data_IF_353425691691
#
_entry.id   IF_353425691691
#
_cell.length_a   1.000
_cell.length_b   1.000
_cell.length_c   1.000
_cell.angle_alpha   90.00
_cell.angle_beta   90.00
_cell.angle_gamma   90.00
#
_symmetry.space_group_name_H-M   'P 1'
#
loop_
_entity.id
_entity.type
_entity.pdbx_description
1 polymer ?
#
# COMPACT_ATOMS: atom_id res chain seq x y z
N UNK A 1 -16.83 21.68 -26.44
CA UNK A 1 -15.51 20.96 -26.29
C UNK A 1 -15.24 21.28 -24.87
N UNK A 2 -15.24 19.93 -23.83
CA UNK A 2 -15.22 20.50 -23.12
C UNK A 2 -14.02 19.79 -22.27
N UNK A 3 -13.07 21.02 -22.00
CA UNK A 3 -11.75 20.76 -21.06
C UNK A 3 -12.06 20.41 -20.22
N UNK A 4 -12.57 19.61 -19.33
CA UNK A 4 -12.27 19.19 -17.77
C UNK A 4 -10.58 19.11 -17.59
N UNK A 5 -9.92 20.08 -17.74
CA UNK A 5 -8.57 20.15 -16.58
C UNK A 5 -8.65 20.06 -15.45
N UNK A 6 -8.82 18.62 -14.69
CA UNK A 6 -9.00 18.36 -13.28
C UNK A 6 -7.28 18.59 -12.83
N UNK A 7 -7.38 20.06 -12.62
CA UNK A 7 -5.78 20.56 -11.99
C UNK A 7 -5.44 19.64 -10.90
N UNK A 8 -4.35 18.71 -11.42
CA UNK A 8 -3.91 17.56 -10.33
C UNK A 8 -3.44 18.27 -8.71
N UNK A 9 -4.04 17.33 -7.98
CA UNK A 9 -3.68 18.01 -6.54
C UNK A 9 -2.87 17.81 -6.42
N UNK A 10 -1.79 18.44 -5.31
CA UNK A 10 -0.53 18.47 -4.47
C UNK A 10 -0.45 17.06 -4.15
N UNK A 11 -1.74 16.50 -3.44
CA UNK A 11 -1.55 14.91 -3.34
C UNK A 11 -1.28 13.53 -5.05
N UNK A 12 -1.89 14.23 -5.69
CA UNK A 12 -1.59 13.25 -6.99
C UNK A 12 -0.36 13.49 -7.55
N UNK A 13 0.22 14.83 -7.13
CA UNK A 13 1.82 15.16 -7.58
C UNK A 13 2.55 14.15 -6.92
N UNK A 14 1.96 14.07 -5.44
CA UNK A 14 3.34 12.97 -4.87
C UNK A 14 3.45 11.90 -5.12
N UNK A 15 1.68 10.82 -5.24
CA UNK A 15 1.56 10.22 -5.88
C UNK A 15 2.20 9.54 -6.65
N UNK A 16 1.72 10.53 -8.01
CA UNK A 16 2.54 10.11 -8.93
C UNK A 16 4.18 10.03 -8.82
N UNK A 17 4.96 11.19 -8.28
CA UNK A 17 6.38 10.77 -7.84
C UNK A 17 6.94 10.09 -6.96
N UNK A 18 5.99 9.40 -5.73
CA UNK A 18 6.28 7.80 -5.33
C UNK A 18 6.48 6.80 -6.27
N UNK A 19 5.24 6.52 -7.47
CA UNK A 19 5.05 5.69 -8.29
C UNK A 19 6.06 5.90 -9.27
N UNK A 20 6.80 6.76 -9.75
CA UNK A 20 7.70 7.26 -10.93
C UNK A 20 9.04 6.82 -10.46
N UNK A 21 9.18 7.49 -8.96
CA UNK A 21 11.08 7.46 -8.75
C UNK A 21 11.13 6.02 -8.00
N UNK A 22 10.35 5.62 -7.27
CA UNK A 22 10.50 4.55 -6.39
C UNK A 22 9.50 3.16 -6.56
N UNK A 23 8.47 3.01 -7.02
CA UNK A 23 8.11 1.92 -7.31
C UNK A 23 8.15 0.79 -8.24
N UNK A 24 7.96 1.66 -9.71
CA UNK A 24 8.07 1.48 -10.78
C UNK A 24 9.77 1.24 -11.30
N UNK A 25 10.38 1.56 -10.64
CA UNK A 25 12.14 1.01 -10.47
C UNK A 25 11.95 0.11 -9.43
N UNK A 26 11.66 -0.61 -8.38
CA UNK A 26 11.26 -1.54 -7.65
C UNK A 26 10.69 -2.58 -8.48
N UNK A 27 9.66 -2.25 -8.92
CA UNK A 27 8.97 -3.27 -9.56
C UNK A 27 9.98 -4.14 -10.69
N UNK A 28 10.32 -2.58 -11.70
CA UNK A 28 11.21 -3.22 -12.84
C UNK A 28 12.67 -3.95 -12.43
N UNK A 29 13.11 -3.77 -11.37
CA UNK A 29 13.98 -4.48 -10.67
C UNK A 29 13.63 -6.04 -10.39
N UNK A 30 12.77 -6.22 -10.05
CA UNK A 30 12.33 -7.72 -9.31
C UNK A 30 11.50 -8.90 -10.19
N UNK A 31 10.89 -7.88 -11.44
CA UNK A 31 10.83 -8.18 -13.04
C UNK A 31 12.27 -8.69 -13.53
N UNK A 32 13.24 -8.06 -13.54
CA UNK A 32 14.65 -8.72 -14.13
C UNK A 32 14.59 -9.78 -13.30
N UNK A 33 14.86 -9.96 -11.76
CA UNK A 33 15.14 -10.96 -10.96
C UNK A 33 14.40 -12.36 -11.28
N UNK A 34 13.47 -12.12 -12.39
CA UNK A 34 12.24 -13.20 -12.40
C UNK A 34 11.30 -13.51 -11.14
N UNK A 35 11.52 -12.50 -10.33
CA UNK A 35 10.23 -13.06 -8.95
C UNK A 35 9.25 -12.65 -9.27
N UNK A 36 8.19 -13.10 -8.56
CA UNK A 36 6.73 -13.14 -8.83
C UNK A 36 6.45 -11.98 -7.62
N UNK A 37 5.34 -11.19 -8.37
CA UNK A 37 4.96 -10.34 -7.37
C UNK A 37 3.94 -10.28 -6.53
N UNK A 38 2.77 -12.16 -7.58
CA UNK A 38 1.48 -12.64 -6.79
C UNK A 38 1.96 -14.10 -7.31
N UNK A 39 2.23 -14.40 -6.25
CA UNK A 39 2.49 -16.12 -6.29
C UNK A 39 0.73 -16.64 -5.83
N UNK A 40 0.29 -16.82 -7.03
CA UNK A 40 -0.97 -16.86 -7.01
C UNK A 40 -1.21 -18.82 -6.83
N UNK A 41 -0.03 -19.25 -6.53
CA UNK A 41 -0.25 -20.95 -6.18
C UNK A 41 -0.01 -20.74 -4.57
N UNK A 42 0.38 -20.00 -3.55
CA UNK A 42 0.32 -19.94 -2.47
C UNK A 42 -0.39 -18.96 -1.81
N UNK A 43 -1.55 -17.81 -2.71
CA UNK A 43 -1.84 -16.80 -2.11
C UNK A 43 -3.30 -17.73 -1.90
N UNK A 44 -3.47 -17.87 -0.57
CA UNK A 44 -4.47 -19.04 0.01
C UNK A 44 -6.37 -17.85 -0.26
N UNK A 45 -7.47 -18.52 -0.87
CA UNK A 45 -8.17 -17.46 -0.97
C UNK A 45 -8.81 -16.77 -0.16
N UNK A 46 -9.59 -15.54 -0.54
CA UNK A 46 -9.61 -14.37 0.62
C UNK A 46 -10.53 -14.37 1.51
N UNK A 47 -11.00 -16.30 1.26
CA UNK A 47 -12.54 -16.82 2.17
C UNK A 47 -11.65 -16.97 3.83
N UNK A 48 -10.69 -17.42 3.07
CA UNK A 48 -9.59 -18.15 4.54
C UNK A 48 -9.18 -17.30 5.36
N UNK A 49 -9.67 -17.64 6.69
CA UNK A 49 -9.84 -17.08 7.77
C UNK A 49 -7.75 -16.62 8.26
N UNK A 50 -7.47 -15.78 8.33
CA UNK A 50 -5.95 -15.69 8.48
C UNK A 50 -5.14 -16.75 9.94
N UNK A 51 -4.15 -16.79 9.82
CA UNK A 51 -3.85 -18.22 11.29
C UNK A 51 -4.60 -16.57 12.38
N UNK A 52 -4.58 -17.33 13.65
CA UNK A 52 -5.45 -16.70 14.81
C UNK A 52 -3.86 -16.39 15.14
N UNK A 53 -2.95 -16.26 14.79
CA UNK A 53 -1.69 -15.43 15.86
C UNK A 53 -0.80 -14.31 14.28
N UNK A 54 -1.91 -14.07 13.75
CA UNK A 54 -1.19 -12.91 12.65
C UNK A 54 -2.20 -11.32 13.57
N UNK A 55 -1.32 -10.27 14.15
CA UNK A 55 -2.33 -9.43 14.61
C UNK A 55 -2.68 -8.38 13.38
N UNK A 56 -4.07 -8.27 13.47
CA UNK A 56 -5.08 -7.54 12.93
C UNK A 56 -3.97 -6.20 12.65
N UNK A 57 -4.28 -5.60 11.42
CA UNK A 57 -3.15 -4.41 10.62
C UNK A 57 -3.75 -3.17 11.09
N UNK A 58 -5.07 -3.49 11.87
CA UNK A 58 -5.88 -1.88 12.77
C UNK A 58 -5.30 -2.16 13.65
N UNK A 59 -4.17 -3.13 14.62
CA UNK A 59 -4.26 -3.00 16.21
C UNK A 59 -2.84 -2.62 15.88
N UNK A 60 -1.88 -3.15 14.67
CA UNK A 60 -0.45 -2.35 14.77
C UNK A 60 -0.37 -0.54 14.69
N UNK A 61 0.98 -0.25 15.73
CA UNK A 61 1.21 1.28 15.67
C UNK A 61 1.99 1.04 13.99
N UNK A 62 1.76 2.24 14.09
CA UNK A 62 2.59 2.48 12.25
C UNK A 62 3.79 2.17 12.36
N UNK A 63 4.69 2.24 13.37
CA UNK A 63 5.90 1.21 13.03
C UNK A 63 6.06 0.14 13.39
N UNK A 64 5.19 -0.41 13.89
CA UNK A 64 4.90 -2.17 13.84
C UNK A 64 4.40 -2.67 12.67
N UNK A 65 3.57 -1.79 12.00
CA UNK A 65 2.76 -2.07 10.60
C UNK A 65 3.94 -1.91 9.79
N UNK A 66 4.97 -1.00 9.59
CA UNK A 66 6.49 -0.74 8.98
C UNK A 66 7.21 -2.01 9.18
N UNK A 67 7.66 -2.47 9.95
CA UNK A 67 8.11 -3.38 10.36
C UNK A 67 7.67 -4.94 10.21
N UNK A 68 6.13 -5.52 10.45
CA UNK A 68 5.75 -6.09 9.59
C UNK A 68 6.02 -6.01 8.32
N UNK A 69 5.40 -4.87 7.78
CA UNK A 69 5.40 -5.06 5.82
C UNK A 69 7.04 -5.51 5.67
N UNK A 70 7.98 -4.91 6.21
CA UNK A 70 9.37 -5.20 5.58
C UNK A 70 9.78 -6.73 5.95
N UNK A 71 9.27 -7.49 7.04
CA UNK A 71 9.70 -8.63 7.60
C UNK A 71 9.09 -9.38 6.26
N UNK A 72 7.69 -9.32 6.58
CA UNK A 72 6.57 -10.12 4.75
C UNK A 72 7.50 -9.98 3.62
N UNK A 73 7.82 -8.55 3.05
CA UNK A 73 8.15 -8.62 2.04
C UNK A 73 9.75 -9.61 1.75
N UNK A 74 10.38 -9.41 2.76
CA UNK A 74 11.41 -10.33 2.99
C UNK A 74 11.71 -11.40 3.05
N UNK A 75 10.42 -11.99 3.56
CA UNK A 75 9.99 -13.72 3.46
C UNK A 75 9.97 -14.04 2.53
N UNK A 76 9.08 -13.32 1.34
CA UNK A 76 8.48 -13.49 -0.20
C UNK A 76 9.40 -13.52 -0.70
N UNK A 77 11.28 -13.06 -0.51
CA UNK A 77 12.32 -12.49 -1.54
C UNK A 77 12.22 -11.22 -2.20
N UNK A 78 10.88 -10.28 -2.03
CA UNK A 78 10.61 -8.97 -2.47
C UNK A 78 11.59 -7.96 -2.06
N UNK A 79 12.22 -8.11 -2.06
CA UNK A 79 13.69 -7.08 -1.02
C UNK A 79 13.46 -5.81 -1.58
N UNK A 80 13.78 -5.54 -3.24
CA UNK A 80 13.05 -4.04 -3.95
C UNK A 80 11.97 -3.41 -2.84
N UNK A 81 10.96 -4.12 -2.76
CA UNK A 81 9.65 -3.51 -2.06
C UNK A 81 9.93 -3.39 -0.96
N UNK A 82 10.77 -4.08 0.23
CA UNK A 82 10.71 -4.00 1.53
C UNK A 82 11.54 -2.79 2.18
N UNK A 83 12.38 -2.64 0.89
CA UNK A 83 13.42 -1.43 1.10
C UNK A 83 12.32 -0.20 0.79
N UNK A 84 11.44 -0.01 0.19
CA UNK A 84 10.61 0.99 -0.34
C UNK A 84 9.35 1.60 0.70
N UNK A 85 9.62 0.64 1.54
CA UNK A 85 8.57 0.43 2.90
C UNK A 85 8.53 1.73 3.90
N UNK A 86 9.40 2.58 4.26
CA UNK A 86 9.62 3.66 5.23
C UNK A 86 9.45 4.81 4.21
N UNK A 87 9.52 4.63 2.97
CA UNK A 87 8.86 5.73 2.54
C UNK A 87 7.20 5.92 2.16
N UNK A 88 7.05 4.72 2.02
CA UNK A 88 5.48 4.04 1.74
C UNK A 88 4.38 4.90 3.32
N UNK A 89 4.87 4.00 4.20
CA UNK A 89 4.87 5.03 5.54
C UNK A 89 4.72 6.29 5.41
N UNK A 90 5.41 6.91 5.26
CA UNK A 90 5.68 8.34 5.35
C UNK A 90 4.90 9.13 4.25
N UNK A 91 4.53 8.46 3.10
CA UNK A 91 3.47 9.18 2.05
C UNK A 91 2.06 8.68 2.65
N UNK A 92 1.94 7.79 3.22
CA UNK A 92 0.63 7.34 4.06
C UNK A 92 0.59 8.50 5.17
N UNK A 93 1.48 8.83 5.83
CA UNK A 93 0.88 9.94 6.75
C UNK A 93 0.84 11.00 6.33
N UNK A 94 1.81 11.75 5.04
CA UNK A 94 1.27 13.02 4.28
C UNK A 94 0.15 13.19 3.83
N UNK A 95 -0.58 11.57 3.33
CA UNK A 95 -1.48 11.50 2.33
C UNK A 95 -2.96 11.54 3.53
N UNK A 96 -2.86 11.08 4.72
CA UNK A 96 -3.69 11.19 5.83
C UNK A 96 -4.40 12.39 5.78
N UNK A 97 -5.77 12.77 5.51
CA UNK A 97 -6.63 13.41 5.92
C UNK A 97 -6.56 14.18 6.96
N UNK A 98 -6.18 15.67 7.19
CA UNK A 98 -6.21 16.02 8.29
C UNK A 98 -7.65 16.13 8.71
N UNK A 99 -7.30 15.68 10.35
CA UNK A 99 -8.90 15.41 10.88
C UNK A 99 -10.36 16.35 11.61
N UNK A 100 -9.71 17.53 10.39
CA UNK A 100 -10.67 18.69 9.52
C UNK A 100 -11.78 18.27 8.23
N UNK A 101 -11.12 17.13 8.01
CA UNK A 101 -12.55 16.57 6.61
C UNK A 101 -13.19 15.59 7.16
N UNK A 102 -13.63 15.89 8.23
CA UNK A 102 -14.52 15.12 8.70
C UNK A 102 -15.98 14.54 7.87
N UNK A 103 -15.88 15.22 6.84
CA UNK A 103 -17.23 15.45 5.75
C UNK A 103 -16.57 14.88 4.30
N UNK A 104 -17.65 13.78 4.31
CA UNK A 104 -17.55 12.76 3.07
C UNK A 104 -16.27 11.19 3.57
N UNK A 105 -16.39 10.63 4.22
CA UNK A 105 -16.38 9.32 3.97
C UNK A 105 -17.48 9.08 3.33
N UNK A 106 -17.56 8.41 1.89
CA UNK A 106 -18.64 7.59 1.73
C UNK A 106 -19.46 6.92 2.58
N UNK A 107 -20.23 6.72 2.94
CA UNK A 107 -20.42 5.19 4.25
C UNK A 107 -20.85 4.50 3.71
N UNK A 108 -20.89 3.89 2.22
CA UNK A 108 -21.26 2.67 1.27
C UNK A 108 -20.38 1.24 1.76
N UNK A 109 -19.51 1.67 2.23
CA UNK A 109 -19.10 0.09 3.13
C UNK A 109 -19.51 -0.48 4.41
N UNK A 110 -20.84 -0.53 4.19
CA UNK A 110 -21.33 -1.44 5.49
C UNK A 110 -21.81 -2.52 4.50
N UNK A 111 -21.06 -3.60 4.97
CA UNK A 111 -21.43 -4.82 4.38
C UNK A 111 -22.49 -5.37 5.93
N UNK A 112 -23.47 -5.63 5.19
CA UNK A 112 -24.76 -5.83 5.91
C UNK A 112 -24.43 -7.11 7.06
N UNK A 113 -24.59 -6.92 7.92
CA UNK A 113 -25.09 -8.73 8.85
C UNK A 113 -26.08 -8.38 9.50
#
# INVERSE_FOLDING_TARGET
MSSTDKKATQNDKKLAKFWSDLLLPAAKQLKRRGAELLDTATSGSSWSKPPSDVPELSELSPAALADHLQARLEAEGLSELAEIVPNMMELADELRPSAQTDEEVNPFVYVMH
#
